data_IF_729830619494
#
_entry.id   IF_729830619494
#
_cell.length_a   1.000
_cell.length_b   1.000
_cell.length_c   1.000
_cell.angle_alpha   90.00
_cell.angle_beta   90.00
_cell.angle_gamma   90.00
#
_symmetry.space_group_name_H-M   'P 1'
#
loop_
_entity.id
_entity.type
_entity.pdbx_description
1 polymer ?
#
# COMPACT_ATOMS: atom_id res chain seq x y z
N UNK A 1 29.65 -0.35 33.44
CA UNK A 1 28.60 -1.31 33.75
C UNK A 1 27.48 -1.53 33.40
N UNK A 2 27.13 -3.19 33.05
CA UNK A 2 25.64 -2.70 32.98
C UNK A 2 24.92 -2.50 34.07
N UNK A 3 23.64 -1.52 33.71
CA UNK A 3 22.96 -1.09 34.56
C UNK A 3 21.96 -2.32 35.32
N UNK A 4 21.75 -2.29 36.88
CA UNK A 4 20.79 -3.47 36.83
C UNK A 4 19.51 -2.97 36.36
N UNK A 5 19.30 -3.89 35.86
CA UNK A 5 17.44 -3.77 35.74
C UNK A 5 16.35 -4.73 36.13
N UNK A 6 15.27 -4.01 37.17
CA UNK A 6 14.39 -4.85 37.64
C UNK A 6 13.70 -5.40 36.89
N UNK A 7 12.76 -6.69 36.68
CA UNK A 7 12.04 -7.40 36.10
C UNK A 7 10.75 -6.26 35.19
N UNK A 8 10.09 -5.37 36.55
CA UNK A 8 9.18 -4.61 36.07
C UNK A 8 9.66 -4.28 35.03
N UNK A 9 10.92 -3.04 34.63
CA UNK A 9 11.25 -2.31 33.99
C UNK A 9 11.71 -3.18 32.46
N UNK A 10 11.73 -4.18 32.70
CA UNK A 10 11.94 -5.35 31.24
C UNK A 10 10.38 -5.42 30.94
N UNK A 11 9.59 -5.79 31.91
CA UNK A 11 8.51 -5.99 31.02
C UNK A 11 7.93 -4.71 30.64
N UNK A 12 8.13 -3.48 31.15
CA UNK A 12 7.15 -2.36 30.82
C UNK A 12 8.49 -2.02 29.31
N UNK A 13 9.39 -2.04 29.36
CA UNK A 13 10.05 -1.96 27.99
C UNK A 13 9.55 -2.98 26.71
N UNK A 14 9.28 -4.42 27.03
CA UNK A 14 8.97 -5.19 25.64
C UNK A 14 7.22 -4.72 25.67
N UNK A 15 6.88 -4.38 26.57
CA UNK A 15 5.16 -3.88 26.56
C UNK A 15 5.40 -2.54 25.53
N UNK A 16 5.87 -1.78 25.77
CA UNK A 16 5.63 -0.86 25.33
C UNK A 16 6.62 -0.98 23.91
N UNK A 17 7.27 -1.62 23.81
CA UNK A 17 7.93 -2.26 22.00
C UNK A 17 7.21 -3.13 21.17
N UNK A 18 6.36 -4.07 21.73
CA UNK A 18 6.25 -5.03 21.03
C UNK A 18 4.49 -4.78 21.06
N UNK A 19 3.82 -4.29 22.46
CA UNK A 19 2.45 -4.66 22.22
C UNK A 19 1.49 -3.17 22.09
N UNK A 20 2.41 -2.55 21.54
CA UNK A 20 1.16 -0.89 21.11
C UNK A 20 0.70 -1.10 19.75
N UNK A 21 0.70 0.28 19.20
CA UNK A 21 0.00 0.19 17.99
C UNK A 21 0.43 -0.36 16.86
N UNK A 22 1.61 -0.54 16.95
CA UNK A 22 2.27 -1.15 15.69
C UNK A 22 3.47 -2.30 16.84
N UNK A 23 2.98 -3.62 15.75
CA UNK A 23 3.11 -5.32 16.19
C UNK A 23 3.91 -5.49 15.00
N UNK A 24 5.28 -6.36 15.35
CA UNK A 24 6.13 -6.43 14.11
C UNK A 24 5.97 -8.54 14.57
N UNK A 25 5.90 -8.96 13.23
CA UNK A 25 6.77 -10.25 13.23
C UNK A 25 7.90 -10.67 12.05
N UNK A 26 8.67 -10.99 12.78
CA UNK A 26 9.88 -11.39 11.98
C UNK A 26 10.68 -12.41 12.75
N UNK A 27 10.34 -13.15 13.58
CA UNK A 27 11.38 -14.33 13.85
C UNK A 27 10.92 -15.95 13.21
N UNK A 28 10.30 -15.59 12.39
CA UNK A 28 10.24 -16.63 11.13
C UNK A 28 11.10 -16.40 10.31
N UNK A 29 11.86 -15.20 10.04
CA UNK A 29 12.79 -14.67 9.21
C UNK A 29 14.16 -15.66 10.29
N UNK A 30 14.74 -16.86 8.78
CA UNK A 30 15.68 -17.70 8.87
C UNK A 30 17.26 -16.59 9.43
N UNK A 31 17.08 -15.65 8.90
CA UNK A 31 18.27 -14.79 8.45
C UNK A 31 18.44 -14.20 10.08
N UNK A 32 19.44 -14.29 11.03
CA UNK A 32 19.58 -13.74 12.68
C UNK A 32 19.94 -11.76 12.30
N UNK A 33 20.66 -11.58 10.87
CA UNK A 33 20.83 -10.18 10.64
C UNK A 33 19.54 -9.83 10.28
N UNK A 34 18.79 -10.13 9.40
CA UNK A 34 17.48 -9.35 9.27
C UNK A 34 17.14 -9.36 11.04
N UNK A 35 16.98 -10.49 11.21
CA UNK A 35 15.92 -9.82 12.61
C UNK A 35 17.04 -9.14 13.55
N UNK A 36 18.16 -9.11 13.69
CA UNK A 36 18.65 -8.61 14.51
C UNK A 36 18.24 -6.80 13.90
N UNK A 37 18.17 -6.79 12.78
CA UNK A 37 18.25 -4.96 11.71
C UNK A 37 17.01 -5.08 11.87
N UNK A 38 15.66 -5.80 12.11
CA UNK A 38 14.24 -5.18 12.82
C UNK A 38 14.37 -4.89 14.24
N UNK A 39 15.02 -5.73 14.95
CA UNK A 39 14.92 -6.05 16.32
C UNK A 39 15.52 -4.18 17.29
N UNK A 40 16.39 -4.10 16.52
CA UNK A 40 17.12 -2.82 16.61
C UNK A 40 16.74 -1.38 16.56
N UNK A 41 16.16 -1.60 15.25
CA UNK A 41 14.90 -0.62 15.17
C UNK A 41 13.87 -0.56 15.79
N UNK A 42 13.24 -1.56 16.05
CA UNK A 42 11.74 -1.35 17.04
C UNK A 42 11.91 -1.69 18.12
N UNK A 43 13.39 -1.83 18.90
CA UNK A 43 13.75 -1.34 20.12
C UNK A 43 14.17 -0.12 21.01
N UNK A 44 14.05 0.26 19.46
CA UNK A 44 14.58 1.98 19.90
C UNK A 44 13.54 3.14 20.39
N UNK A 45 13.63 3.68 21.44
CA UNK A 45 12.40 4.28 22.01
C UNK A 45 12.16 5.24 21.23
N UNK A 46 12.56 5.80 20.80
CA UNK A 46 12.54 7.18 19.11
C UNK A 46 11.82 6.22 18.04
N UNK A 47 11.37 4.64 17.73
CA UNK A 47 11.43 4.42 16.53
C UNK A 47 9.92 4.98 16.31
N UNK A 48 9.11 4.88 17.21
CA UNK A 48 7.31 5.94 16.92
C UNK A 48 7.17 7.49 16.99
N UNK A 49 8.22 7.91 17.61
CA UNK A 49 8.84 9.41 17.71
C UNK A 49 8.87 10.17 16.57
N UNK A 50 7.73 10.98 16.06
CA UNK A 50 7.82 11.88 15.01
C UNK A 50 7.68 13.37 15.86
N UNK A 51 8.72 14.19 15.71
CA UNK A 51 8.52 15.37 16.08
C UNK A 51 6.95 16.17 15.55
N UNK A 52 6.62 17.85 15.84
CA UNK A 52 5.62 18.46 15.82
C UNK A 52 5.09 18.64 14.34
N UNK A 53 6.49 18.87 13.51
CA UNK A 53 6.04 18.83 12.52
C UNK A 53 5.87 17.96 11.15
N UNK A 54 6.44 16.92 11.38
CA UNK A 54 5.90 15.51 10.68
C UNK A 54 4.69 15.11 11.41
N UNK A 55 4.05 15.58 12.26
CA UNK A 55 3.04 15.26 12.81
C UNK A 55 1.87 15.71 12.33
N UNK A 56 2.03 17.38 12.01
CA UNK A 56 1.08 18.13 11.61
C UNK A 56 1.12 17.70 9.77
N UNK A 57 2.25 17.65 9.16
CA UNK A 57 2.37 16.91 7.89
C UNK A 57 1.29 15.84 7.80
N UNK A 58 1.45 14.51 8.52
CA UNK A 58 0.54 13.50 8.24
C UNK A 58 -0.81 14.00 8.58
N UNK A 59 -1.02 14.80 9.62
CA UNK A 59 -2.30 15.14 9.69
C UNK A 59 -2.54 16.42 8.64
N UNK A 60 -2.44 16.76 8.03
CA UNK A 60 -2.78 17.32 6.84
C UNK A 60 -3.17 16.40 5.63
N UNK A 61 -2.42 15.45 5.26
CA UNK A 61 -2.49 14.35 4.30
C UNK A 61 -3.94 13.50 4.86
N UNK A 62 -3.78 13.56 5.98
CA UNK A 62 -4.77 12.92 6.44
C UNK A 62 -5.91 13.25 6.28
N UNK A 63 -6.51 14.75 6.70
CA UNK A 63 -7.58 15.77 6.25
C UNK A 63 -7.46 15.96 4.68
N UNK A 64 -6.73 15.65 3.44
CA UNK A 64 -7.17 15.87 2.33
C UNK A 64 -7.72 14.39 2.29
N UNK A 65 -7.37 13.15 2.64
CA UNK A 65 -7.96 11.88 2.16
C UNK A 65 -9.41 11.68 2.66
N UNK A 66 -9.62 12.29 4.12
CA UNK A 66 -11.20 12.31 4.24
C UNK A 66 -11.93 13.73 3.75
N UNK A 67 -11.22 14.76 3.33
CA UNK A 67 -12.07 15.55 2.74
C UNK A 67 -12.08 14.88 1.35
N UNK A 68 -11.54 14.59 1.00
CA UNK A 68 -11.59 13.66 -0.61
C UNK A 68 -13.65 12.83 -0.64
N UNK A 69 -13.10 12.03 0.94
CA UNK A 69 -14.07 10.59 0.24
C UNK A 69 -15.72 11.57 1.06
N UNK A 70 -15.57 12.66 2.29
CA UNK A 70 -16.64 13.21 2.08
C UNK A 70 -17.44 14.10 0.98
N UNK A 71 -16.54 14.89 0.19
CA UNK A 71 -16.59 15.05 -0.93
C UNK A 71 -17.68 14.85 -2.14
N UNK A 72 -16.91 13.41 -2.13
CA UNK A 72 -17.32 12.51 -3.02
C UNK A 72 -18.74 11.88 -2.43
N UNK A 73 -18.93 11.65 -1.11
CA UNK A 73 -20.31 10.73 -0.49
C UNK A 73 -21.25 12.25 -0.64
N UNK A 74 -20.65 13.63 -0.64
CA UNK A 74 -21.98 14.30 -0.77
C UNK A 74 -22.84 14.94 -2.09
N UNK A 75 -20.99 14.91 -3.19
CA UNK A 75 -21.71 15.32 -4.89
C UNK A 75 -22.14 14.22 -5.48
N UNK A 76 -21.79 12.78 -5.30
CA UNK A 76 -22.16 11.74 -6.04
C UNK A 76 -22.46 10.36 -5.12
N UNK A 77 -23.38 10.82 -4.71
CA UNK A 77 -24.51 10.19 -3.51
C UNK A 77 -25.06 8.36 -4.42
N UNK A 78 -25.10 8.46 -5.25
CA UNK A 78 -26.05 7.57 -6.45
C UNK A 78 -24.65 6.68 -7.00
N UNK A 79 -23.65 7.22 -6.63
CA UNK A 79 -22.22 6.38 -7.73
C UNK A 79 -21.59 5.49 -6.34
N UNK A 80 -21.35 4.60 -6.88
CA UNK A 80 -20.35 3.50 -6.04
C UNK A 80 -18.71 3.87 -6.39
N UNK A 81 -18.43 4.21 -5.34
CA UNK A 81 -16.42 4.56 -5.44
C UNK A 81 -15.50 3.78 -4.56
N UNK A 82 -16.49 2.78 -3.57
CA UNK A 82 -15.09 2.02 -3.25
C UNK A 82 -14.29 2.81 -2.43
N UNK A 83 -14.84 4.07 -1.07
CA UNK A 83 -14.27 4.70 -0.59
C UNK A 83 -13.37 4.19 0.35
N UNK A 84 -12.61 4.90 0.97
CA UNK A 84 -11.44 4.62 1.48
C UNK A 84 -11.71 5.13 3.51
N UNK A 85 -12.98 4.88 3.59
CA UNK A 85 -13.97 5.71 4.57
C UNK A 85 -13.65 4.53 6.07
N UNK A 86 -13.02 5.15 6.75
CA UNK A 86 -12.33 3.89 8.13
C UNK A 86 -11.01 3.12 7.68
N UNK A 87 -9.87 3.81 6.79
CA UNK A 87 -9.12 3.23 6.45
C UNK A 87 -7.96 4.37 5.70
N UNK A 88 -7.97 5.62 6.02
CA UNK A 88 -7.74 7.13 5.70
C UNK A 88 -6.48 7.11 5.97
N UNK A 89 -5.80 6.58 7.01
CA UNK A 89 -4.52 6.62 7.32
C UNK A 89 -3.29 6.05 6.33
N UNK A 90 -4.10 5.00 5.16
CA UNK A 90 -2.57 4.79 4.05
C UNK A 90 -2.76 5.68 3.38
N UNK A 91 -3.11 7.37 3.11
CA UNK A 91 -3.04 7.92 2.50
C UNK A 91 -1.76 8.87 2.66
N UNK A 92 -1.08 8.84 4.12
CA UNK A 92 -0.08 9.67 4.67
C UNK A 92 1.05 8.53 4.50
N UNK A 93 0.40 7.31 4.94
CA UNK A 93 1.74 6.12 4.97
C UNK A 93 2.28 6.38 3.44
N UNK A 94 1.53 6.36 2.79
CA UNK A 94 1.77 6.02 0.88
C UNK A 94 2.86 6.63 0.80
N UNK A 95 2.67 8.10 1.01
CA UNK A 95 2.99 9.31 0.62
C UNK A 95 4.49 9.18 1.46
N UNK A 96 4.44 8.98 2.73
CA UNK A 96 5.61 8.91 3.53
C UNK A 96 6.53 7.91 3.51
N UNK A 97 6.23 6.81 3.01
CA UNK A 97 7.06 5.80 2.48
C UNK A 97 7.38 5.97 1.18
N UNK A 98 6.83 6.59 0.52
CA UNK A 98 7.34 6.78 -1.12
C UNK A 98 8.36 8.37 -0.73
N UNK A 99 8.38 9.14 -0.19
CA UNK A 99 9.41 10.05 0.21
C UNK A 99 10.57 9.72 1.38
N UNK A 100 10.18 8.60 1.68
CA UNK A 100 11.30 7.58 2.62
C UNK A 100 12.37 6.82 1.50
N UNK A 101 11.78 6.29 0.76
CA UNK A 101 12.31 5.69 -0.39
C UNK A 101 13.25 6.42 -1.37
N UNK A 102 12.44 7.57 -1.81
CA UNK A 102 13.07 8.17 -2.30
C UNK A 102 14.21 8.95 -1.96
N UNK A 103 14.21 9.15 -0.83
CA UNK A 103 15.25 9.59 0.52
C UNK A 103 16.61 8.47 0.07
N UNK A 104 16.42 7.29 0.26
CA UNK A 104 17.46 6.28 -0.01
C UNK A 104 17.82 5.96 -1.81
N UNK A 105 17.38 6.39 -2.46
CA UNK A 105 17.43 6.88 -4.24
C UNK A 105 16.29 6.00 -5.00
N UNK A 106 15.56 5.77 -4.40
CA UNK A 106 14.49 5.23 -5.61
C UNK A 106 13.69 6.75 -6.42
N UNK A 107 13.75 5.87 -7.12
CA UNK A 107 13.05 7.01 -8.38
C UNK A 107 11.95 6.74 -8.99
N UNK A 108 11.55 5.63 -9.13
CA UNK A 108 10.23 4.73 -9.64
C UNK A 108 9.22 4.01 -9.11
N UNK A 109 8.17 4.48 -8.74
CA UNK A 109 7.47 3.74 -7.66
C UNK A 109 5.96 2.85 -9.03
N UNK A 110 6.11 1.42 -9.37
CA UNK A 110 4.94 0.51 -10.29
C UNK A 110 3.77 0.60 -8.94
N UNK A 111 2.74 1.32 -8.76
CA UNK A 111 2.07 0.80 -8.08
C UNK A 111 0.51 -0.19 -8.50
N UNK A 112 0.41 -1.53 -8.07
CA UNK A 112 -0.95 -1.87 -8.16
C UNK A 112 -1.98 -2.04 -6.66
N UNK A 113 -3.15 -1.85 -7.34
CA UNK A 113 -4.06 -1.44 -5.98
C UNK A 113 -5.60 -1.94 -6.56
N UNK A 114 -6.31 -2.59 -6.20
CA UNK A 114 -7.99 -3.07 -6.19
C UNK A 114 -8.38 -1.89 -5.88
N UNK A 115 -9.70 -1.83 -5.45
CA UNK A 115 -10.98 -0.87 -5.90
C UNK A 115 -10.68 0.56 -4.73
N UNK A 116 -10.44 -0.74 -3.46
CA UNK A 116 -10.55 0.14 -2.10
C UNK A 116 -9.70 1.27 -1.82
N UNK A 117 -10.42 2.94 -1.94
CA UNK A 117 -9.72 3.83 -1.76
C UNK A 117 -9.09 4.37 -2.95
N UNK A 118 -9.23 3.87 -4.05
CA UNK A 118 -8.65 3.94 -5.43
C UNK A 118 -8.19 5.65 -5.92
N UNK A 119 -9.91 5.88 -6.06
CA UNK A 119 -9.78 7.23 -6.30
C UNK A 119 -9.07 8.38 -5.51
N UNK A 120 -8.98 7.86 -4.12
CA UNK A 120 -8.30 8.65 -3.26
C UNK A 120 -6.78 8.43 -3.31
N UNK A 121 -6.25 7.64 -3.64
CA UNK A 121 -5.29 7.29 -3.84
C UNK A 121 -4.82 8.44 -5.59
N UNK A 122 -5.63 7.92 -6.10
CA UNK A 122 -5.45 8.70 -7.33
C UNK A 122 -5.08 10.14 -7.19
N UNK A 123 -5.99 10.85 -6.00
CA UNK A 123 -6.07 12.17 -6.46
C UNK A 123 -4.80 12.82 -5.32
N UNK A 124 -4.87 12.01 -4.38
CA UNK A 124 -3.76 11.92 -3.25
C UNK A 124 -2.16 11.98 -2.79
N UNK A 125 -1.96 10.34 -3.38
CA UNK A 125 -1.17 9.73 -4.11
C UNK A 125 -0.63 9.80 -5.51
N UNK A 126 -0.99 9.95 -6.06
CA UNK A 126 -0.78 9.96 -7.69
C UNK A 126 -1.24 11.41 -8.54
N UNK A 127 -1.58 12.47 -7.61
CA UNK A 127 -1.84 14.01 -8.03
C UNK A 127 -2.95 13.43 -9.61
N UNK A 128 -3.22 12.71 -10.05
CA UNK A 128 -4.73 12.49 -11.20
C UNK A 128 -5.25 14.30 -10.90
N UNK A 129 -5.11 14.93 -11.53
CA UNK A 129 -6.09 15.88 -12.06
C UNK A 129 -7.51 16.03 -11.22
N UNK A 130 -8.19 16.09 -10.91
CA UNK A 130 -9.70 15.77 -9.91
C UNK A 130 -10.63 16.21 -10.80
N UNK A 131 -10.23 17.18 -11.49
CA UNK A 131 -11.32 17.42 -12.97
C UNK A 131 -11.57 16.02 -13.97
N UNK A 132 -10.71 15.40 -13.72
CA UNK A 132 -10.55 14.04 -14.77
C UNK A 132 -11.34 13.04 -14.06
N UNK A 133 -10.89 13.07 -12.91
CA UNK A 133 -11.81 12.06 -11.98
C UNK A 133 -13.32 12.00 -11.82
N UNK A 134 -13.81 13.74 -11.67
CA UNK A 134 -15.37 13.76 -11.64
C UNK A 134 -15.66 13.62 -12.96
N UNK A 135 -14.73 14.05 -13.50
CA UNK A 135 -15.36 13.50 -15.41
C UNK A 135 -15.78 12.11 -15.48
N UNK A 136 -15.17 11.16 -14.89
CA UNK A 136 -15.58 10.01 -14.96
C UNK A 136 -16.96 9.53 -14.03
N UNK A 137 -17.09 10.07 -13.00
CA UNK A 137 -18.36 10.19 -12.09
C UNK A 137 -19.65 10.92 -13.10
N UNK A 138 -18.87 11.93 -13.69
CA UNK A 138 -20.23 11.65 -14.91
C UNK A 138 -20.60 11.37 -16.09
N UNK A 139 -19.80 10.33 -16.23
CA UNK A 139 -19.57 9.66 -17.73
C UNK A 139 -18.99 10.56 -19.31
N UNK A 140 -18.37 11.09 -18.66
CA UNK A 140 -17.80 12.08 -19.63
C UNK A 140 -16.39 11.67 -20.12
N UNK A 141 -15.98 10.93 -20.41
CA UNK A 141 -14.41 10.27 -19.98
C UNK A 141 -14.59 9.70 -21.79
N UNK A 142 -15.69 9.59 -22.43
CA UNK A 142 -15.44 8.45 -23.65
C UNK A 142 -16.09 9.69 -24.52
N UNK A 143 -15.30 10.71 -24.87
CA UNK A 143 -15.56 11.53 -26.40
C UNK A 143 -15.49 10.73 -27.53
N UNK A 144 -15.57 9.19 -27.80
CA UNK A 144 -15.78 8.42 -28.82
C UNK A 144 -14.81 9.77 -30.36
N UNK A 145 -15.70 10.84 -30.19
CA UNK A 145 -15.40 11.49 -31.47
C UNK A 145 -13.89 12.14 -31.86
N UNK A 146 -13.17 12.15 -30.19
CA UNK A 146 -12.35 13.00 -30.40
C UNK A 146 -10.82 11.87 -30.21
N UNK A 147 -11.07 10.82 -29.65
CA UNK A 147 -10.12 9.74 -29.85
C UNK A 147 -9.90 8.94 -31.07
N UNK A 148 -11.29 9.09 -31.90
CA UNK A 148 -10.97 8.84 -33.25
C UNK A 148 -10.29 9.83 -34.68
N UNK A 149 -10.35 10.88 -33.96
CA UNK A 149 -9.46 11.46 -35.22
C UNK A 149 -7.82 11.89 -34.87
N UNK A 150 -7.46 10.98 -33.88
CA UNK A 150 -6.47 11.26 -33.62
C UNK A 150 -4.94 10.24 -33.60
N UNK A 151 -5.75 9.11 -34.01
CA UNK A 151 -5.07 7.59 -33.73
C UNK A 151 -5.45 7.54 -35.35
N UNK A 152 -4.33 7.56 -36.15
CA UNK A 152 -4.52 6.75 -37.36
C UNK A 152 -4.64 5.21 -37.40
N UNK A 153 -5.59 4.78 -36.67
CA UNK A 153 -5.19 3.19 -36.53
C UNK A 153 -7.02 3.00 -36.19
N UNK A 154 -7.98 1.99 -36.96
CA UNK A 154 -9.01 0.86 -35.90
C UNK A 154 -9.25 0.65 -34.23
N UNK A 155 -8.35 1.32 -33.08
CA UNK A 155 -7.68 0.45 -32.26
C UNK A 155 -9.35 1.36 -31.30
N UNK A 156 -10.65 0.48 -31.36
CA UNK A 156 -11.82 0.81 -30.71
C UNK A 156 -11.19 1.06 -29.23
N UNK A 157 -11.51 1.98 -28.58
CA UNK A 157 -11.27 1.84 -27.03
C UNK A 157 -12.47 1.57 -26.11
N UNK A 158 -12.52 0.38 -25.70
CA UNK A 158 -13.85 0.31 -25.11
C UNK A 158 -13.83 0.86 -23.83
N UNK A 159 -12.85 1.63 -23.43
CA UNK A 159 -12.96 2.52 -22.03
C UNK A 159 -12.81 1.17 -20.73
N UNK A 160 -13.22 1.82 -19.74
CA UNK A 160 -13.24 0.95 -18.58
C UNK A 160 -13.81 1.61 -17.19
N UNK A 161 -14.21 1.15 -16.24
CA UNK A 161 -15.10 1.84 -15.24
C UNK A 161 -14.10 2.81 -14.37
N UNK A 162 -14.14 3.83 -13.83
CA UNK A 162 -13.22 5.03 -13.46
C UNK A 162 -11.98 4.21 -11.98
N UNK A 163 -12.14 3.09 -11.55
CA UNK A 163 -11.61 2.68 -10.66
C UNK A 163 -10.45 1.40 -11.15
N UNK A 164 -10.46 1.34 -12.22
CA UNK A 164 -9.64 0.66 -12.87
C UNK A 164 -8.48 1.04 -13.50
N UNK A 165 -8.81 2.27 -14.44
CA UNK A 165 -7.76 3.35 -15.16
C UNK A 165 -6.41 3.35 -14.62
N UNK A 166 -5.67 3.06 -15.16
CA UNK A 166 -3.81 3.96 -14.58
C UNK A 166 -3.72 4.78 -15.05
N UNK A 167 -2.71 5.74 -14.22
CA UNK A 167 -2.09 6.48 -14.36
C UNK A 167 -0.66 6.99 -14.27
N UNK A 168 -0.41 7.46 -15.10
CA UNK A 168 1.34 7.78 -14.38
C UNK A 168 1.60 9.30 -14.52
N UNK A 169 2.59 9.46 -13.71
CA UNK A 169 3.01 10.72 -13.64
C UNK A 169 4.25 11.35 -12.34
N UNK A 170 5.08 12.30 -13.24
CA UNK A 170 6.41 12.63 -12.95
C UNK A 170 6.26 13.74 -11.61
N UNK A 171 7.26 13.76 -10.38
CA UNK A 171 7.38 14.52 -9.26
C UNK A 171 8.61 15.38 -9.21
N UNK A 172 8.94 16.35 -9.10
CA UNK A 172 9.77 17.24 -8.61
C UNK A 172 9.77 17.60 -7.35
N UNK A 173 10.70 16.81 -6.39
CA UNK A 173 10.58 17.75 -5.00
C UNK A 173 11.48 19.06 -5.10
N UNK A 174 11.31 19.88 -3.55
CA UNK A 174 12.00 21.06 -3.62
C UNK A 174 13.22 20.81 -3.48
N UNK A 175 14.11 19.71 -3.05
CA UNK A 175 15.35 19.67 -3.21
C UNK A 175 15.84 19.14 -4.71
N UNK A 176 14.87 18.69 -5.40
CA UNK A 176 15.95 18.54 -6.44
C UNK A 176 15.35 17.09 -6.96
N UNK A 177 15.11 16.32 -6.16
CA UNK A 177 14.41 14.64 -6.18
C UNK A 177 13.72 14.78 -7.64
N UNK A 178 13.57 13.67 -8.25
CA UNK A 178 13.03 13.69 -8.90
C UNK A 178 12.46 11.72 -8.93
N UNK A 179 10.83 11.21 -8.86
CA UNK A 179 10.36 10.45 -9.16
C UNK A 179 9.20 10.12 -10.33
N UNK A 180 8.84 8.68 -10.72
CA UNK A 180 8.27 8.76 -11.60
C UNK A 180 6.95 7.67 -10.76
N UNK A 181 5.72 7.91 -10.53
CA UNK A 181 4.61 7.23 -10.70
C UNK A 181 4.08 6.39 -11.29
N UNK A 182 3.85 5.28 -11.36
CA UNK A 182 2.87 4.75 -12.39
C UNK A 182 2.29 3.74 -11.85
N UNK A 183 0.84 3.71 -11.67
CA UNK A 183 -0.21 2.86 -11.19
C UNK A 183 -0.87 1.79 -12.29
N UNK A 184 -0.94 0.94 -12.25
CA UNK A 184 -1.22 0.04 -13.28
C UNK A 184 -2.79 -0.22 -13.49
N UNK A 185 -2.88 -0.59 -14.78
CA UNK A 185 -4.57 -0.72 -14.74
C UNK A 185 -4.75 -1.82 -14.71
N UNK A 186 -6.05 -2.23 -14.33
CA UNK A 186 -6.30 -4.04 -13.65
C UNK A 186 -8.12 -4.08 -13.87
N UNK A 187 -8.02 -5.40 -14.11
CA UNK A 187 -9.81 -5.62 -13.50
C UNK A 187 -10.54 -5.66 -12.72
N UNK A 188 -11.37 -6.58 -12.59
CA UNK A 188 -11.75 -6.21 -11.56
C UNK A 188 -11.59 -8.00 -10.50
N UNK A 189 -11.05 -8.83 -11.14
CA UNK A 189 -10.25 -9.67 -10.45
C UNK A 189 -9.34 -9.56 -9.72
N UNK A 190 -9.52 -9.48 -8.35
CA UNK A 190 -8.72 -9.03 -7.63
C UNK A 190 -7.15 -10.05 -7.51
N UNK A 191 -6.28 -9.12 -6.84
CA UNK A 191 -4.63 -10.06 -7.12
C UNK A 191 -4.02 -10.11 -8.64
N UNK A 192 -5.07 -9.63 -9.82
CA UNK A 192 -4.80 -10.03 -10.60
C UNK A 192 -3.48 -9.46 -11.37
N UNK A 193 -3.62 -8.17 -11.05
CA UNK A 193 -2.30 -7.05 -11.41
C UNK A 193 -1.03 -7.21 -10.47
N UNK A 194 -1.16 -8.50 -9.93
CA UNK A 194 0.28 -8.39 -8.61
C UNK A 194 1.06 -8.77 -9.74
N UNK A 195 1.39 -10.14 -10.61
CA UNK A 195 2.30 -10.57 -11.13
C UNK A 195 2.75 -9.13 -12.19
N UNK A 196 1.68 -8.47 -12.53
CA UNK A 196 1.91 -7.57 -13.79
C UNK A 196 2.51 -6.37 -13.68
N UNK A 197 2.32 -5.82 -12.28
CA UNK A 197 3.07 -4.89 -11.44
C UNK A 197 4.42 -5.57 -11.13
N UNK A 198 4.94 -6.82 -10.48
CA UNK A 198 6.00 -6.70 -10.71
C UNK A 198 7.02 -7.50 -11.77
N UNK A 199 6.35 -8.05 -12.99
CA UNK A 199 6.75 -7.81 -14.50
C UNK A 199 7.06 -6.14 -14.82
N UNK A 200 6.20 -5.74 -14.73
CA UNK A 200 6.35 -3.91 -15.04
C UNK A 200 7.91 -3.26 -14.54
N UNK A 201 8.32 -3.69 -13.25
CA UNK A 201 9.21 -3.08 -12.25
C UNK A 201 10.09 -3.98 -12.84
N UNK A 202 10.27 -5.14 -13.02
CA UNK A 202 11.54 -5.98 -13.78
C UNK A 202 11.75 -5.47 -14.77
N UNK A 203 11.00 -5.18 -16.26
CA UNK A 203 11.02 -4.70 -17.10
C UNK A 203 11.58 -2.86 -16.94
N UNK A 204 11.09 -1.96 -16.28
CA UNK A 204 11.84 -0.75 -15.93
C UNK A 204 13.15 -0.81 -15.59
N UNK A 205 13.29 -1.62 -14.94
CA UNK A 205 14.79 -2.05 -14.28
C UNK A 205 15.40 -2.66 -15.54
N UNK A 206 15.03 -3.40 -16.33
CA UNK A 206 16.06 -3.96 -17.61
C UNK A 206 15.84 -2.56 -17.87
N UNK A 207 15.20 -1.94 -18.43
CA UNK A 207 15.37 0.08 -19.15
C UNK A 207 16.12 0.66 -18.90
N UNK A 208 16.31 0.24 -17.39
CA UNK A 208 17.23 1.26 -16.64
C UNK A 208 18.93 1.05 -16.66
N UNK A 209 18.89 0.07 -17.04
CA UNK A 209 20.25 -0.76 -17.68
C UNK A 209 20.96 -2.02 -16.77
N UNK A 210 19.88 -2.69 -16.00
CA UNK A 210 19.45 -3.92 -14.72
C UNK A 210 21.16 -3.78 -14.28
N UNK A 211 21.20 -3.18 -14.06
CA UNK A 211 22.30 -2.75 -12.44
C UNK A 211 22.09 -3.29 -11.14
N UNK A 212 22.86 -3.76 -10.15
CA UNK A 212 22.42 -4.22 -8.97
C UNK A 212 21.26 -2.89 -8.32
N UNK A 213 21.57 -2.12 -8.66
CA UNK A 213 21.45 -0.70 -7.78
C UNK A 213 19.28 -0.45 -8.30
N UNK A 214 19.41 -1.03 -9.66
CA UNK A 214 18.39 -0.89 -10.35
C UNK A 214 17.43 -1.10 -9.91
N UNK A 215 17.83 -2.63 -8.75
CA UNK A 215 16.91 -3.55 -8.15
C UNK A 215 16.05 -2.20 -7.14
N UNK A 216 16.89 -1.60 -6.53
CA UNK A 216 17.20 -0.79 -5.17
C UNK A 216 15.94 0.16 -5.80
N UNK A 217 16.56 1.02 -7.14
CA UNK A 217 15.82 2.65 -7.79
C UNK A 217 14.32 2.10 -7.81
N UNK A 218 13.94 0.85 -8.42
CA UNK A 218 12.57 0.49 -8.58
C UNK A 218 11.72 -0.38 -7.77
N UNK A 219 10.89 0.35 -7.26
CA UNK A 219 10.05 -0.12 -5.92
C UNK A 219 8.89 -0.97 -7.00
N UNK A 220 8.67 -1.66 -6.73
CA UNK A 220 6.90 -1.91 -6.94
C UNK A 220 6.38 -2.01 -5.59
N UNK A 221 5.29 -1.74 -5.66
CA UNK A 221 4.25 -1.48 -4.33
C UNK A 221 2.72 -2.29 -4.57
N UNK A 222 2.35 -2.92 -4.14
CA UNK A 222 1.40 -3.75 -4.14
C UNK A 222 0.13 -3.35 -2.83
N UNK A 223 -0.96 -2.72 -3.12
CA UNK A 223 -1.91 -2.80 -2.18
C UNK A 223 -2.99 -4.11 -2.39
N UNK A 224 -3.52 -4.75 -1.16
CA UNK A 224 -4.59 -5.57 -1.38
C UNK A 224 -5.57 -5.17 -0.54
N UNK A 225 -6.86 -6.23 -0.79
CA UNK A 225 -7.80 -6.27 0.68
C UNK A 225 -7.37 -7.43 1.56
N UNK A 226 -7.57 -7.58 3.03
CA UNK A 226 -7.44 -8.81 3.54
C UNK A 226 -8.22 -10.19 3.10
N UNK A 227 -9.10 -10.18 2.15
CA UNK A 227 -9.98 -11.26 2.10
C UNK A 227 -9.61 -11.71 0.95
N UNK A 228 -9.26 -11.27 -0.11
CA UNK A 228 -8.55 -11.63 -1.08
C UNK A 228 -6.62 -11.73 -0.57
N UNK A 229 -6.30 -11.07 -0.29
CA UNK A 229 -4.42 -11.46 0.10
C UNK A 229 -4.66 -12.56 0.54
N UNK A 230 -5.65 -13.13 1.55
CA UNK A 230 -5.31 -14.39 2.10
C UNK A 230 -6.11 -15.67 1.12
N UNK A 231 -6.69 -15.13 0.10
CA UNK A 231 -7.30 -15.93 -0.81
C UNK A 231 -7.47 -16.54 -1.74
N UNK A 232 -6.67 -15.46 -2.48
CA UNK A 232 -6.70 -15.84 -4.27
C UNK A 232 -4.68 -16.13 -4.38
N UNK A 233 -4.62 -17.31 -5.19
CA UNK A 233 -3.69 -18.03 -5.28
C UNK A 233 -2.57 -17.28 -6.28
N UNK A 234 -2.86 -16.37 -6.91
CA UNK A 234 -1.87 -15.83 -7.46
C UNK A 234 -1.10 -14.50 -6.53
N UNK A 235 -1.43 -14.69 -5.19
CA UNK A 235 -0.57 -13.92 -4.18
C UNK A 235 0.43 -14.54 -4.57
N UNK A 236 0.35 -15.93 -3.82
CA UNK A 236 1.52 -16.80 -3.51
C UNK A 236 2.36 -16.62 -4.46
N UNK A 237 1.90 -17.21 -5.93
CA UNK A 237 2.16 -17.69 -7.14
C UNK A 237 3.30 -16.48 -7.50
N UNK A 238 2.63 -15.11 -7.07
CA UNK A 238 3.55 -13.66 -7.33
C UNK A 238 5.02 -13.27 -5.95
N UNK A 239 4.64 -13.96 -4.84
CA UNK A 239 5.70 -14.01 -3.85
C UNK A 239 6.72 -15.04 -4.34
N UNK A 240 6.24 -15.74 -4.41
CA UNK A 240 7.16 -17.20 -4.35
C UNK A 240 8.13 -17.04 -5.57
N UNK A 241 8.03 -15.72 -6.85
CA UNK A 241 8.81 -15.88 -7.49
C UNK A 241 10.18 -14.91 -7.31
N UNK A 242 9.57 -13.93 -5.91
CA UNK A 242 10.97 -12.84 -5.82
C UNK A 242 11.86 -13.19 -5.19
N UNK A 243 12.67 -14.42 -5.31
CA UNK A 243 14.04 -15.14 -5.74
C UNK A 243 14.39 -15.76 -6.62
N UNK A 244 13.18 -15.54 -7.73
CA UNK A 244 13.30 -16.41 -8.80
C UNK A 244 14.44 -15.57 -9.74
N UNK A 245 15.29 -16.36 -10.57
CA UNK A 245 16.24 -15.81 -11.75
C UNK A 245 15.59 -15.34 -12.61
N UNK A 246 15.78 -13.60 -12.73
CA UNK A 246 14.65 -13.50 -14.08
C UNK A 246 13.76 -12.50 -13.72
N UNK A 247 12.82 -13.32 -12.37
CA UNK A 247 11.53 -12.43 -11.95
C UNK A 247 11.87 -11.76 -10.83
N UNK A 248 13.23 -11.88 -9.55
CA UNK A 248 13.41 -11.03 -8.96
C UNK A 248 13.30 -9.98 -8.84
N UNK A 249 12.56 -8.74 -8.44
CA UNK A 249 12.99 -7.29 -8.45
C UNK A 249 13.77 -6.65 -7.14
N UNK A 250 13.82 -6.88 -6.30
CA UNK A 250 14.52 -6.87 -5.57
C UNK A 250 13.85 -6.35 -3.86
N UNK A 251 12.41 -7.52 -4.15
CA UNK A 251 11.85 -7.32 -3.46
C UNK A 251 10.34 -6.31 -3.58
N UNK A 252 9.40 -6.74 -2.99
CA UNK A 252 8.11 -6.04 -3.24
C UNK A 252 7.92 -5.73 -1.57
N UNK A 253 7.03 -4.32 -1.65
CA UNK A 253 5.90 -2.97 -0.38
C UNK A 253 5.04 -4.06 -0.73
N UNK A 254 4.41 -4.95 -0.16
CA UNK A 254 2.72 -5.42 0.19
C UNK A 254 1.94 -4.35 1.13
N UNK A 255 0.72 -3.62 1.38
CA UNK A 255 0.55 -3.22 1.59
C UNK A 255 -0.87 -3.53 1.61
N UNK A 256 -1.55 -4.49 3.03
CA UNK A 256 -2.95 -4.96 3.20
C UNK A 256 -3.94 -3.92 3.94
N UNK A 257 -4.92 -3.19 3.10
CA UNK A 257 -5.76 -2.41 3.97
C UNK A 257 -6.89 -3.37 4.54
N UNK A 258 -6.38 -4.16 5.80
CA UNK A 258 -7.59 -4.70 6.47
C UNK A 258 -8.20 -4.47 7.33
N UNK A 259 -9.13 -3.96 6.42
CA UNK A 259 -10.75 -3.90 7.37
C UNK A 259 -11.76 -4.57 7.89
N UNK A 260 -10.81 -5.93 7.80
CA UNK A 260 -11.56 -7.14 8.56
C UNK A 260 -13.16 -7.67 8.15
N UNK A 261 -13.20 -7.49 7.00
CA UNK A 261 -14.42 -7.88 6.04
C UNK A 261 -14.10 -8.05 4.59
N UNK A 262 -14.40 -9.32 4.01
CA UNK A 262 -14.54 -9.40 2.39
C UNK A 262 -16.01 -9.70 2.07
N UNK A 263 -16.76 -8.58 1.15
CA UNK A 263 -17.99 -8.85 1.03
C UNK A 263 -18.60 -8.40 2.73
N UNK A 264 -19.33 -9.69 2.63
CA UNK A 264 -20.15 -10.03 3.86
C UNK A 264 -19.30 -11.07 4.57
N UNK A 265 -18.22 -11.42 4.64
CA UNK A 265 -17.33 -12.82 5.21
C UNK A 265 -16.43 -11.60 5.57
N UNK A 266 -16.73 -12.83 7.22
CA UNK A 266 -15.97 -12.68 8.60
C UNK A 266 -14.75 -13.21 8.08
N UNK A 267 -13.35 -12.17 8.22
CA UNK A 267 -11.91 -13.06 8.82
C UNK A 267 -12.22 -14.60 9.08
N UNK A 268 -12.44 -14.96 10.11
CA UNK A 268 -12.89 -16.32 10.57
C UNK A 268 -13.13 -17.66 9.39
N UNK A 269 -14.01 -17.05 8.49
CA UNK A 269 -14.29 -17.64 7.00
C UNK A 269 -13.37 -17.65 5.68
N UNK A 270 -12.56 -17.05 5.82
CA UNK A 270 -11.87 -16.38 4.83
C UNK A 270 -10.96 -16.89 4.26
N UNK A 271 -10.09 -17.39 5.66
CA UNK A 271 -8.71 -17.63 5.77
C UNK A 271 -8.57 -18.77 7.27
N UNK A 272 -7.68 -19.69 6.99
CA UNK A 272 -7.00 -20.85 8.23
C UNK A 272 -5.56 -20.42 9.32
N UNK A 273 -5.56 -18.68 9.09
CA UNK A 273 -4.62 -18.47 10.17
C UNK A 273 -4.79 -17.11 10.83
N UNK A 274 -4.27 -16.98 11.89
CA UNK A 274 -4.47 -15.51 12.18
C UNK A 274 -4.79 -14.45 11.66
N UNK A 275 -3.79 -14.08 11.06
CA UNK A 275 -3.31 -12.96 10.36
C UNK A 275 -3.63 -13.05 8.43
N UNK A 276 -4.23 -12.09 7.93
CA UNK A 276 -4.37 -12.15 6.65
C UNK A 276 -3.00 -11.94 6.28
N UNK A 277 -1.89 -11.86 5.87
CA UNK A 277 -0.09 -11.34 6.00
C UNK A 277 0.38 -12.91 6.33
N UNK A 278 -0.41 -13.88 7.01
CA UNK A 278 0.51 -15.26 7.04
C UNK A 278 1.50 -15.51 5.82
N UNK A 279 0.48 -15.26 4.63
CA UNK A 279 1.50 -16.05 3.55
C UNK A 279 2.60 -15.65 3.46
N UNK A 280 3.23 -14.38 4.00
CA UNK A 280 4.38 -13.91 3.92
C UNK A 280 5.36 -14.99 4.61
N UNK A 281 5.02 -14.85 5.68
CA UNK A 281 5.74 -16.11 6.53
C UNK A 281 6.71 -17.62 5.51
N UNK A 282 6.01 -17.48 4.37
CA UNK A 282 6.23 -19.15 3.56
C UNK A 282 7.61 -18.40 2.91
N UNK A 283 7.73 -16.69 2.66
CA UNK A 283 9.05 -15.84 2.03
C UNK A 283 10.20 -15.59 2.97
N UNK A 284 9.56 -15.31 4.41
CA UNK A 284 10.65 -14.90 5.21
C UNK A 284 10.42 -13.32 5.46
N UNK A 285 8.97 -13.09 4.89
CA UNK A 285 9.15 -11.24 4.95
C UNK A 285 8.70 -11.10 6.13
N UNK A 286 9.18 -9.26 6.31
CA UNK A 286 8.69 -9.09 8.11
C UNK A 286 7.38 -8.63 7.80
N UNK A 287 6.44 -8.70 8.50
CA UNK A 287 5.16 -8.38 8.86
C UNK A 287 4.90 -7.34 9.73
N UNK A 288 4.50 -5.90 9.44
CA UNK A 288 4.27 -4.66 10.70
C UNK A 288 2.84 -4.57 10.20
N UNK A 289 2.41 -4.89 11.36
CA UNK A 289 0.72 -5.07 12.11
C UNK A 289 0.60 -3.51 12.46
N UNK A 290 -0.09 -2.63 11.65
CA UNK A 290 -0.76 -1.48 12.45
C UNK A 290 -1.75 -0.74 12.16
N UNK A 291 -2.40 -0.24 13.41
CA UNK A 291 -3.32 0.17 13.95
C UNK A 291 -3.55 1.78 12.89
N UNK A 292 -4.64 0.97 12.11
CA UNK A 292 -5.14 2.36 11.41
C UNK A 292 -5.68 3.66 12.09
N UNK A 293 -6.20 3.42 13.44
CA UNK A 293 -6.52 4.81 13.99
C UNK A 293 -5.38 5.31 14.79
N UNK A 294 -4.26 5.00 14.41
CA UNK A 294 -2.87 5.79 14.45
C UNK A 294 -2.27 6.16 13.64
N UNK A 295 -2.28 6.90 12.64
CA UNK A 295 -1.44 7.14 11.51
C UNK A 295 0.14 7.58 11.64
N UNK A 296 1.02 7.54 12.82
CA UNK A 296 1.98 7.72 13.11
C UNK A 296 2.57 6.33 12.86
N UNK A 297 1.68 5.48 13.60
CA UNK A 297 2.17 4.05 13.57
C UNK A 297 1.87 3.32 12.37
N UNK A 298 1.13 3.45 11.43
CA UNK A 298 0.95 3.31 9.72
C UNK A 298 1.72 4.02 8.83
N UNK A 299 2.74 4.98 9.18
CA UNK A 299 3.54 5.99 8.48
C UNK A 299 4.88 5.32 9.03
N UNK A 300 4.90 5.31 10.09
CA UNK A 300 6.03 4.29 10.67
C UNK A 300 6.65 2.63 10.25
N UNK A 301 5.50 2.14 10.10
CA UNK A 301 5.15 0.84 9.26
C UNK A 301 5.63 0.83 7.94
N UNK A 302 5.02 1.74 7.13
CA UNK A 302 5.17 2.08 5.72
C UNK A 302 6.96 2.73 5.27
N UNK A 303 7.37 3.29 6.32
CA UNK A 303 9.00 4.10 6.61
C UNK A 303 9.98 2.86 7.07
N UNK A 304 9.44 2.22 7.64
CA UNK A 304 10.42 0.78 8.24
C UNK A 304 10.31 -0.90 7.05
N UNK A 305 9.38 -0.16 6.30
CA UNK A 305 8.71 -1.79 4.85
C UNK A 305 9.79 -1.03 4.17
N UNK A 306 9.88 0.18 3.60
CA UNK A 306 10.72 0.85 2.72
C UNK A 306 12.40 0.70 3.23
N UNK A 307 12.68 0.84 4.06
CA UNK A 307 14.16 0.79 4.59
C UNK A 307 14.30 -1.11 4.41
N UNK A 308 13.58 -1.37 4.59
CA UNK A 308 13.95 -2.73 5.17
C UNK A 308 13.96 -3.60 3.80
N UNK A 309 13.09 -2.92 2.97
CA UNK A 309 12.91 -3.81 1.06
C UNK A 309 14.78 -3.04 0.50
N UNK A 310 14.97 -1.41 1.11
CA UNK A 310 16.47 -0.91 0.66
C UNK A 310 17.71 -2.00 0.36
N UNK A 311 17.66 -2.04 1.96
CA UNK A 311 18.47 -2.76 2.36
C UNK A 311 18.57 -4.30 2.16
N UNK A 312 18.09 -5.00 2.31
CA UNK A 312 17.95 -6.79 2.29
C UNK A 312 17.49 -7.20 1.15
N UNK A 313 17.06 -6.50 0.14
CA UNK A 313 16.54 -6.53 -1.17
C UNK A 313 15.34 -7.48 -1.35
N UNK A 314 14.02 -7.36 -0.32
CA UNK A 314 13.53 -8.36 0.00
C UNK A 314 12.22 -7.79 0.36
N UNK A 315 10.57 -8.95 -0.03
CA UNK A 315 9.60 -8.52 0.24
C UNK A 315 9.21 -7.76 1.39
N UNK A 316 8.60 -6.76 2.17
CA UNK A 316 8.39 -6.92 3.47
C UNK A 316 6.12 -6.14 3.26
N UNK A 317 5.84 -6.61 4.49
CA UNK A 317 4.35 -6.64 4.44
C UNK A 317 4.05 -5.41 5.36
N UNK A 318 2.86 -4.69 5.38
CA UNK A 318 2.19 -3.34 6.03
C UNK A 318 0.66 -4.07 6.02
N UNK A 319 0.49 -4.53 7.14
CA UNK A 319 -0.76 -5.08 7.68
C UNK A 319 -1.53 -4.26 8.35
N UNK A 320 -2.53 -3.45 7.53
CA UNK A 320 -3.25 -1.58 8.33
C UNK A 320 -4.31 -2.65 8.69
N UNK A 321 -4.79 -2.50 10.11
CA UNK A 321 -5.90 -3.04 10.19
C UNK A 321 -6.57 -2.46 11.02
N UNK A 322 -7.96 -1.95 10.10
CA UNK A 322 -8.47 -0.43 10.17
C UNK A 322 -10.33 -1.49 9.88
N UNK A 323 -11.21 -0.53 9.46
CA UNK A 323 -12.34 -0.92 9.37
C UNK A 323 -12.92 -0.29 7.86
N UNK A 324 -14.10 -0.71 7.49
CA UNK A 324 -15.02 -0.47 6.36
C UNK A 324 -16.22 0.40 7.27
N UNK A 325 -16.34 1.78 7.17
CA UNK A 325 -17.40 2.59 7.70
C UNK A 325 -19.20 2.43 7.01
N UNK A 326 -18.79 2.17 5.56
CA UNK A 326 -20.04 1.93 4.75
C UNK A 326 -20.39 0.29 4.81
N UNK A 327 -20.83 0.01 3.59
CA UNK A 327 -21.28 -1.27 3.01
C UNK A 327 -20.16 -1.64 2.13
N UNK A 328 -20.24 -2.93 1.32
CA UNK A 328 -18.99 -3.26 0.50
C UNK A 328 -18.79 -2.17 -0.48
N UNK A 329 -19.99 -1.89 -1.14
CA UNK A 329 -20.18 -0.21 -1.91
C UNK A 329 -21.14 0.59 -0.98
N UNK A 330 -21.60 1.86 -1.07
CA UNK A 330 -21.83 2.85 -0.27
C UNK A 330 -23.65 2.64 -0.54
N UNK A 331 -23.88 2.33 -1.79
CA UNK A 331 -25.13 1.20 -1.53
C UNK A 331 -25.71 0.20 -0.77
N UNK A 332 -24.53 -0.41 -0.42
CA UNK A 332 -24.87 -1.81 0.21
C UNK A 332 -25.43 -2.02 1.94
N UNK A 333 -26.19 -2.34 2.56
CA UNK A 333 -26.83 -2.53 3.99
C UNK A 333 -26.14 -3.60 4.42
N UNK A 334 -24.62 -2.96 5.34
CA UNK A 334 -24.33 -4.59 5.97
C UNK A 334 -24.75 -4.82 7.31
N UNK A 335 -25.71 -4.50 7.59
CA UNK A 335 -26.27 -4.66 9.11
C UNK A 335 -27.12 -6.10 8.47
N UNK A 336 -26.87 -6.36 7.45
CA UNK A 336 -27.70 -7.35 6.78
C UNK A 336 -26.86 -8.63 7.63
N UNK A 337 -25.82 -8.73 7.59
CA UNK A 337 -25.14 -9.87 7.46
C UNK A 337 -23.92 -9.60 8.64
N UNK A 338 -23.48 -8.34 9.17
CA UNK A 338 -22.50 -7.69 10.16
C UNK A 338 -23.27 -6.78 11.16
N UNK A 339 -24.06 -7.06 11.76
CA UNK A 339 -24.54 -6.00 12.51
C UNK A 339 -24.08 -5.45 13.81
#
# INVERSE_FOLDING_TARGET
MKQKVTLRMVLNQLQTTYCGTLGVEYMHINDPERCNWIRERVENPRFLKYDNEKKLHIYERLCFADTFENFLAHKFNTTKRFGLDGGEAIVPALKDGIDRASELGAHSFIIGMPHRGRLNVLANVMRKPMQLIFREFMGLNYDSNDHSKNIKGEWGSSGDVKYHLGTSMDRTYPDGRHIHLSLVANPSHLECVNPVVVGKARAKQYYCGNRPEDTRNVVPILLHGDAAFAGQGVVYETMQLAKVPDFDVGGTIHVVVNNQIGFTTNPVHSRSTPYCSDIGKAFGAPILHCNGDDPLAVSCAMETAMEYRHEWGSDAIVDMICYRRLGHNELDQPLFTQP
#
